data_IF_322864496455
#
_entry.id   IF_322864496455
#
_cell.length_a   1.000
_cell.length_b   1.000
_cell.length_c   1.000
_cell.angle_alpha   90.00
_cell.angle_beta   90.00
_cell.angle_gamma   90.00
#
_symmetry.space_group_name_H-M   'P 1'
#
loop_
_entity.id
_entity.type
_entity.pdbx_description
1 polymer ?
#
# COMPACT_ATOMS: atom_id res chain seq x y z
N UNK A 1 -11.82 -6.98 17.98
CA UNK A 1 -10.45 -7.91 17.73
C UNK A 1 -9.39 -6.62 17.72
N UNK A 2 -9.13 -6.40 18.09
CA UNK A 2 -7.79 -5.10 17.36
C UNK A 2 -7.01 -5.74 17.00
N UNK A 3 -7.12 -5.77 15.58
CA UNK A 3 -5.66 -6.14 14.36
C UNK A 3 -4.33 -5.51 14.75
N UNK A 4 -3.21 -6.21 14.30
CA UNK A 4 -1.95 -5.84 14.74
C UNK A 4 -1.74 -4.65 14.38
N UNK A 5 -2.02 -4.05 13.04
CA UNK A 5 -2.63 -2.42 12.64
C UNK A 5 -3.71 -1.63 13.13
N UNK A 6 -4.20 -2.14 13.93
CA UNK A 6 -5.22 -1.55 14.62
C UNK A 6 -4.56 0.62 14.74
N UNK A 7 -5.32 1.13 14.60
CA UNK A 7 -5.06 2.68 14.80
C UNK A 7 -3.75 3.35 13.85
N UNK A 8 -3.55 2.65 12.75
CA UNK A 8 -1.64 2.56 12.41
C UNK A 8 -2.75 3.14 10.78
N UNK A 9 -2.29 4.30 10.10
CA UNK A 9 -2.80 4.65 8.72
C UNK A 9 -1.29 4.03 7.88
N UNK A 10 -1.82 3.10 6.91
CA UNK A 10 -0.87 2.78 6.08
C UNK A 10 -1.60 3.26 4.24
N UNK A 11 -0.54 3.59 3.49
CA UNK A 11 -0.29 3.79 2.35
C UNK A 11 -0.18 2.76 1.23
N UNK A 12 -0.74 2.60 0.37
CA UNK A 12 -0.41 1.88 -0.68
C UNK A 12 0.04 2.16 -1.85
N UNK A 13 1.34 2.26 -2.26
CA UNK A 13 1.55 2.76 -3.53
C UNK A 13 1.86 1.81 -4.82
N UNK A 14 0.85 2.21 -5.88
CA UNK A 14 0.20 0.95 -6.88
C UNK A 14 -1.08 0.11 -6.39
N UNK A 15 -2.06 -0.34 -7.18
CA UNK A 15 -3.28 -0.70 -7.28
C UNK A 15 -2.89 -2.28 -8.34
N UNK A 16 -2.59 -2.06 -8.81
CA UNK A 16 -2.28 -4.02 -9.28
C UNK A 16 -2.20 -5.19 -8.37
N UNK A 17 -2.29 -6.37 -8.78
CA UNK A 17 -2.55 -7.65 -8.31
C UNK A 17 -2.22 -7.54 -6.55
N UNK A 18 -0.62 -6.52 -6.37
CA UNK A 18 -0.04 -6.99 -5.28
C UNK A 18 -0.22 -6.11 -4.41
N UNK A 19 -0.30 -5.06 -4.58
CA UNK A 19 -0.91 -3.69 -4.65
C UNK A 19 -2.25 -3.95 -3.96
N UNK A 20 -3.29 -4.31 -4.70
CA UNK A 20 -4.63 -4.47 -3.76
C UNK A 20 -4.77 -5.24 -2.78
N UNK A 21 -3.63 -6.74 -2.42
CA UNK A 21 -3.50 -7.51 -1.85
C UNK A 21 -2.98 -7.08 -0.92
N UNK A 22 -2.00 -6.00 -0.77
CA UNK A 22 -1.22 -5.31 0.23
C UNK A 22 -2.71 -4.60 0.79
N UNK A 23 -2.94 -3.52 0.47
CA UNK A 23 -4.41 -2.75 1.16
C UNK A 23 -5.42 -3.99 1.64
N UNK A 24 -5.63 -4.69 1.49
CA UNK A 24 -6.54 -5.83 2.20
C UNK A 24 -6.33 -6.45 2.73
N UNK A 25 -4.74 -7.05 3.11
CA UNK A 25 -4.16 -6.94 4.67
C UNK A 25 -3.67 -6.32 5.31
N UNK A 26 -3.67 -5.13 5.00
CA UNK A 26 -3.71 -3.70 5.81
C UNK A 26 -4.96 -3.45 6.85
N UNK A 27 -6.00 -3.63 5.48
CA UNK A 27 -7.82 -3.24 5.93
C UNK A 27 -7.95 -4.53 7.58
N UNK A 28 -7.68 -5.72 6.69
CA UNK A 28 -7.89 -7.31 7.39
C UNK A 28 -6.92 -7.14 9.12
N UNK A 29 -5.91 -6.01 9.00
CA UNK A 29 -5.14 -6.26 10.11
C UNK A 29 -5.71 -4.70 11.13
N UNK A 30 -6.79 -4.25 10.58
CA UNK A 30 -7.27 -2.98 11.09
C UNK A 30 -7.08 -1.69 10.88
N UNK A 31 -5.87 -1.87 10.13
CA UNK A 31 -5.26 -0.68 9.54
C UNK A 31 -6.47 0.55 8.95
N UNK A 32 -6.40 1.79 8.76
CA UNK A 32 -6.53 2.97 7.76
C UNK A 32 -6.13 2.90 6.56
N UNK A 33 -6.48 2.81 5.71
CA UNK A 33 -5.85 2.78 4.25
C UNK A 33 -6.18 3.66 3.46
N UNK A 34 -5.09 4.19 2.81
CA UNK A 34 -5.14 5.11 1.77
C UNK A 34 -4.41 4.19 0.60
N UNK A 35 -4.94 3.55 -0.49
CA UNK A 35 -4.44 3.68 -1.73
C UNK A 35 -4.45 4.01 -3.12
N UNK A 36 -2.92 4.41 -3.21
CA UNK A 36 -3.06 5.08 -5.13
C UNK A 36 -2.01 4.74 -5.93
N UNK A 37 -2.90 4.81 -7.21
CA UNK A 37 -2.03 4.21 -8.50
C UNK A 37 -1.73 5.51 -9.59
N UNK A 38 -0.94 5.65 -10.52
CA UNK A 38 -0.65 6.78 -11.80
C UNK A 38 -1.84 6.43 -12.51
N UNK A 39 -1.81 5.10 -12.62
CA UNK A 39 -3.05 4.40 -14.21
C UNK A 39 -4.30 4.85 -13.49
N UNK A 40 -5.12 4.72 -15.04
CA UNK A 40 -6.54 5.19 -14.66
C UNK A 40 -6.93 3.73 -15.96
N UNK A 41 -6.41 2.74 -16.04
CA UNK A 41 -7.00 1.33 -16.51
C UNK A 41 -7.96 1.08 -15.62
N UNK A 42 -9.15 0.24 -16.43
CA UNK A 42 -10.18 -0.04 -15.71
C UNK A 42 -10.28 -1.19 -14.85
N UNK A 43 -8.82 -2.14 -14.71
CA UNK A 43 -8.45 -2.51 -13.33
C UNK A 43 -8.24 -1.91 -12.61
N UNK A 44 -7.23 -0.73 -12.43
CA UNK A 44 -6.96 0.15 -11.78
C UNK A 44 -7.76 0.75 -10.78
N UNK A 45 -9.25 1.24 -11.93
CA UNK A 45 -10.44 1.63 -11.35
C UNK A 45 -11.32 0.87 -10.18
N UNK A 46 -11.56 -0.34 -11.13
CA UNK A 46 -11.80 -1.62 -10.01
C UNK A 46 -11.26 -1.98 -8.93
N UNK A 47 -9.71 -2.00 -8.94
CA UNK A 47 -9.13 -1.96 -7.78
C UNK A 47 -9.05 -1.08 -6.67
N UNK A 48 -9.22 0.06 -7.20
CA UNK A 48 -9.61 1.16 -5.96
C UNK A 48 -11.40 1.28 -5.73
N UNK A 49 -12.32 0.98 -6.45
CA UNK A 49 -13.65 0.51 -5.77
C UNK A 49 -13.97 -0.41 -5.01
N UNK A 50 -13.02 -1.32 -5.12
CA UNK A 50 -12.96 -3.02 -4.18
C UNK A 50 -12.17 -2.03 -3.14
N UNK A 51 -11.10 -1.30 -2.76
CA UNK A 51 -10.61 -0.73 -1.88
C UNK A 51 -11.38 -0.30 -0.76
N UNK A 52 -12.53 0.65 -1.39
CA UNK A 52 -13.30 1.75 -1.09
C UNK A 52 -14.43 0.73 -0.44
N UNK A 53 -14.59 0.09 -1.06
CA UNK A 53 -16.04 -1.02 -0.75
C UNK A 53 -15.63 -1.69 0.30
N UNK A 54 -14.42 -2.30 0.90
CA UNK A 54 -13.97 -2.86 2.30
C UNK A 54 -13.14 -1.58 2.88
N UNK A 55 -14.11 -0.40 2.99
CA UNK A 55 -13.73 0.64 4.00
C UNK A 55 -12.46 1.51 4.17
N UNK A 56 -11.13 1.45 2.75
CA UNK A 56 -10.49 1.84 2.67
C UNK A 56 -10.59 3.09 1.70
N UNK A 57 -9.42 4.09 1.57
CA UNK A 57 -9.73 5.23 0.66
C UNK A 57 -8.78 5.05 0.05
N UNK A 58 -9.09 4.94 -1.76
CA UNK A 58 -8.44 4.89 -2.87
C UNK A 58 -8.56 6.02 -3.87
N UNK A 59 -7.96 6.18 -4.37
CA UNK A 59 -7.79 7.01 -5.68
C UNK A 59 -6.93 6.35 -7.49
N UNK A 60 -7.34 6.73 -8.50
CA UNK A 60 -6.34 6.29 -9.53
C UNK A 60 -6.19 7.56 -10.20
N UNK A 61 -4.94 7.65 -10.95
CA UNK A 61 -4.58 9.10 -11.85
C UNK A 61 -3.76 9.50 -11.06
N UNK A 62 -3.63 9.26 -10.48
CA UNK A 62 -2.44 10.04 -9.30
C UNK A 62 -2.04 9.81 -7.60
N UNK A 63 -1.35 10.74 -6.80
CA UNK A 63 -1.23 10.03 -5.62
C UNK A 63 -0.87 11.60 -4.86
N UNK A 64 -2.32 11.52 -3.82
CA UNK A 64 -2.49 12.46 -3.03
C UNK A 64 -1.53 12.84 -2.38
N UNK A 65 -0.31 13.85 -2.11
CA UNK A 65 0.99 13.43 -1.48
C UNK A 65 0.32 13.79 0.19
N UNK A 66 -0.70 14.83 0.44
CA UNK A 66 -1.12 15.33 1.91
C UNK A 66 -1.45 13.88 2.86
N UNK A 67 -2.14 12.90 1.70
CA UNK A 67 -2.55 11.82 2.22
C UNK A 67 -1.41 10.95 2.42
N UNK A 68 -0.67 10.58 1.60
CA UNK A 68 0.54 9.75 1.75
C UNK A 68 1.43 9.99 2.89
N UNK A 69 1.99 11.48 3.10
CA UNK A 69 2.73 12.19 4.05
C UNK A 69 2.10 11.75 5.75
N UNK A 70 0.03 11.93 5.72
CA UNK A 70 -0.39 11.57 6.81
C UNK A 70 0.12 10.06 7.13
N UNK A 71 0.27 9.17 6.73
CA UNK A 71 0.64 7.83 6.71
C UNK A 71 1.75 7.36 7.63
N UNK A 72 1.50 6.01 9.07
CA UNK A 72 2.44 5.78 9.33
C UNK A 72 3.32 4.89 8.85
N UNK A 73 3.21 4.14 7.61
CA UNK A 73 3.77 3.30 6.88
C UNK A 73 3.40 3.92 5.12
N UNK A 74 4.43 3.86 4.26
CA UNK A 74 4.16 3.05 2.98
C UNK A 74 4.36 1.62 2.06
N UNK A 75 3.42 1.12 1.63
CA UNK A 75 3.90 0.00 1.05
C UNK A 75 4.15 -0.04 -0.31
N UNK A 76 4.74 0.17 -0.72
CA UNK A 76 5.11 -0.33 -2.57
C UNK A 76 5.03 -1.18 -3.16
N UNK A 77 4.35 -1.09 -4.23
CA UNK A 77 4.47 -2.15 -4.98
C UNK A 77 5.52 -3.07 -5.76
N UNK A 78 5.88 -4.45 -6.01
CA UNK A 78 6.87 -4.45 -6.73
C UNK A 78 7.40 -3.97 -8.03
N UNK A 79 6.20 -3.17 -8.77
CA UNK A 79 6.44 -2.73 -10.23
C UNK A 79 6.87 -1.20 -10.03
N UNK A 80 6.39 -0.93 -8.97
CA UNK A 80 7.00 1.08 -9.01
C UNK A 80 8.85 0.60 -8.29
N UNK A 81 9.11 1.25 -9.12
CA UNK A 81 10.98 1.62 -8.78
C UNK A 81 11.11 2.63 -7.20
N UNK A 82 11.84 2.03 -6.61
CA UNK A 82 12.21 2.49 -5.12
C UNK A 82 12.47 3.63 -5.64
N UNK A 83 12.86 4.28 -6.38
CA UNK A 83 13.87 5.77 -6.83
C UNK A 83 12.58 6.58 -7.18
N UNK A 84 11.64 6.19 -7.31
CA UNK A 84 10.36 6.82 -7.92
C UNK A 84 10.42 8.27 -7.94
N UNK A 85 10.70 9.38 -8.44
CA UNK A 85 10.25 10.50 -8.17
C UNK A 85 9.49 11.20 -7.28
N UNK A 86 7.84 10.26 -7.18
CA UNK A 86 6.80 10.60 -6.09
C UNK A 86 7.65 10.15 -4.44
N UNK A 87 8.75 9.41 -4.66
CA UNK A 87 9.50 9.21 -3.01
C UNK A 87 10.24 9.77 -2.85
N UNK A 88 11.01 10.95 -3.22
CA UNK A 88 11.84 11.85 -2.82
C UNK A 88 10.76 13.61 -3.20
N UNK A 89 9.74 13.09 -2.96
CA UNK A 89 8.96 14.40 -2.33
C UNK A 89 9.03 14.85 -1.08
N UNK A 90 9.93 16.39 -0.60
CA UNK A 90 10.27 16.35 0.75
C UNK A 90 8.57 15.99 1.35
N UNK A 91 7.72 16.29 1.28
CA UNK A 91 6.65 15.73 2.05
C UNK A 91 6.53 14.36 2.83
N UNK A 92 7.45 13.44 2.04
CA UNK A 92 7.05 12.22 2.37
C UNK A 92 8.44 11.28 2.73
N UNK A 93 9.73 12.43 3.02
CA UNK A 93 11.56 12.35 3.97
C UNK A 93 10.74 11.74 5.25
N UNK A 94 9.72 11.51 5.79
CA UNK A 94 9.60 11.02 6.97
C UNK A 94 9.00 9.68 7.05
N UNK A 95 8.05 9.50 6.22
CA UNK A 95 7.37 8.13 5.91
C UNK A 95 8.22 7.23 5.48
N UNK A 96 8.21 5.98 6.24
CA UNK A 96 8.56 4.45 6.25
C UNK A 96 8.32 4.38 5.09
N UNK A 97 9.34 3.41 4.20
CA UNK A 97 8.68 2.84 2.62
C UNK A 97 8.79 1.07 3.01
N UNK A 98 8.49 0.75 2.49
CA UNK A 98 8.52 -0.96 2.65
C UNK A 98 8.10 -1.77 1.40
N UNK A 99 9.18 -2.48 0.93
CA UNK A 99 8.13 -3.48 -0.66
C UNK A 99 7.58 -4.44 0.06
N UNK A 100 5.87 -4.80 -0.83
CA UNK A 100 4.85 -5.44 -0.33
C UNK A 100 5.05 -6.43 -0.29
N UNK A 101 6.42 -7.37 -0.71
CA UNK A 101 6.97 -8.38 0.00
C UNK A 101 7.36 -8.23 1.49
N UNK A 102 8.12 -7.47 2.19
CA UNK A 102 8.39 -7.09 3.40
C UNK A 102 7.29 -7.05 3.92
N UNK A 103 6.10 -6.12 3.71
CA UNK A 103 5.05 -5.69 4.51
C UNK A 103 4.17 -7.25 5.17
N UNK A 104 4.11 -7.98 3.26
CA UNK A 104 3.38 -9.74 3.76
C UNK A 104 4.20 -10.18 4.48
N UNK A 105 5.43 -10.06 4.43
CA UNK A 105 6.75 -10.60 5.71
C UNK A 105 6.09 -10.87 6.83
N UNK A 106 6.09 -9.70 7.59
CA UNK A 106 5.51 -9.66 8.94
C UNK A 106 3.96 -9.96 9.26
N UNK A 107 3.55 -10.99 8.77
CA UNK A 107 2.14 -11.76 9.15
C UNK A 107 2.56 -12.98 8.78
N UNK A 108 3.53 -13.47 8.14
CA UNK A 108 3.69 -14.82 8.17
C UNK A 108 4.00 -15.68 9.52
N UNK A 109 3.68 -16.44 9.84
CA UNK A 109 3.92 -17.62 10.57
C UNK A 109 4.69 -19.07 10.32
N UNK A 110 4.41 -18.96 9.17
CA UNK A 110 5.44 -19.92 8.57
C UNK A 110 6.44 -20.04 8.00
N UNK A 111 7.58 -21.11 8.09
CA UNK A 111 8.42 -21.52 7.58
C UNK A 111 8.68 -20.80 6.12
N UNK A 112 9.77 -20.04 5.88
CA UNK A 112 9.40 -19.22 4.19
C UNK A 112 10.60 -19.55 3.57
N UNK A 113 10.61 -20.10 2.58
CA UNK A 113 11.66 -20.35 1.22
C UNK A 113 11.45 -19.09 0.61
N UNK A 114 12.40 -18.50 0.24
CA UNK A 114 13.00 -17.26 -0.37
C UNK A 114 13.43 -18.28 -1.95
N UNK A 115 12.92 -18.06 -3.56
CA UNK A 115 13.87 -18.36 -4.62
C UNK A 115 13.83 -17.16 -5.10
N UNK A 116 14.84 -16.59 -5.85
CA UNK A 116 15.60 -15.66 -7.02
C UNK A 116 16.72 -15.98 -7.74
N UNK A 117 16.40 -15.72 -9.23
CA UNK A 117 17.18 -15.79 -10.21
C UNK A 117 17.01 -15.04 -11.19
#
# INVERSE_FOLDING_TARGET
MSGALAGQRVGVIGLARSGLAAARLALAQGAQVYASDAAVSAATREAADLVRELGGEAESGGHDLERLAACDLIVLSPGIPPDVPLLREPALAGVPVVAEVEFAYRFLEAPIIAVTG
#
